data_IF_656756328921
#
_entry.id   IF_656756328921
#
_cell.length_a   1.000
_cell.length_b   1.000
_cell.length_c   1.000
_cell.angle_alpha   90.00
_cell.angle_beta   90.00
_cell.angle_gamma   90.00
#
_symmetry.space_group_name_H-M   'P 1'
#
loop_
_entity.id
_entity.type
_entity.pdbx_description
1 polymer ?
#
# COMPACT_ATOMS: atom_id res chain seq x y z
N UNK A 1 36.99 13.38 2.36
CA UNK A 1 36.02 12.32 2.73
C UNK A 1 35.20 11.78 1.17
N UNK A 2 34.69 12.58 0.91
CA UNK A 2 33.63 12.53 -0.06
C UNK A 2 33.99 11.50 -1.15
N UNK A 3 35.31 11.63 -1.77
CA UNK A 3 35.70 10.61 -3.28
C UNK A 3 36.23 9.51 -2.75
N UNK A 4 36.56 8.68 -1.40
CA UNK A 4 36.88 7.67 -0.85
C UNK A 4 35.74 6.65 -0.94
N UNK A 5 34.61 7.37 -0.55
CA UNK A 5 32.89 6.43 -0.72
C UNK A 5 32.43 6.26 -2.56
N UNK A 6 33.08 6.57 -2.95
CA UNK A 6 32.44 6.93 -4.37
C UNK A 6 31.93 5.64 -5.03
N UNK A 7 33.51 4.95 -4.83
CA UNK A 7 33.34 3.20 -5.52
C UNK A 7 32.09 2.82 -4.84
N UNK A 8 31.05 2.90 -3.75
CA UNK A 8 30.30 2.30 -2.66
C UNK A 8 29.03 3.04 -4.11
N UNK A 9 28.86 3.68 -4.45
CA UNK A 9 27.73 4.17 -5.08
C UNK A 9 27.04 3.08 -6.11
N UNK A 10 27.53 2.20 -6.87
CA UNK A 10 26.93 1.56 -7.84
C UNK A 10 26.65 0.27 -6.35
N UNK A 11 26.64 0.26 -5.20
CA UNK A 11 26.66 -0.92 -4.62
C UNK A 11 25.16 -0.66 -3.65
N UNK A 12 25.12 0.82 -3.27
CA UNK A 12 23.92 1.06 -2.73
C UNK A 12 22.80 1.68 -3.45
N UNK A 13 22.85 1.64 -4.81
CA UNK A 13 22.05 2.36 -5.72
C UNK A 13 21.39 1.00 -5.82
N UNK A 14 22.08 0.01 -5.96
CA UNK A 14 21.55 -1.33 -6.55
C UNK A 14 20.60 -2.15 -5.06
N UNK A 15 21.16 -2.00 -3.82
CA UNK A 15 20.67 -2.37 -2.44
C UNK A 15 19.34 -1.15 -2.24
N UNK A 16 19.55 0.00 -2.25
CA UNK A 16 18.30 0.94 -2.29
C UNK A 16 17.23 0.57 -3.23
N UNK A 17 16.91 0.33 -4.83
CA UNK A 17 16.43 0.19 -5.71
C UNK A 17 15.53 -0.86 -5.29
N UNK A 18 16.60 -2.28 -5.07
CA UNK A 18 16.13 -3.71 -5.19
C UNK A 18 14.82 -3.37 -3.40
N UNK A 19 15.78 -2.95 -2.51
CA UNK A 19 14.87 -2.48 -1.45
C UNK A 19 13.30 -1.77 -1.46
N UNK A 20 13.86 -1.18 -2.03
CA UNK A 20 12.33 0.14 -2.47
C UNK A 20 11.60 -0.52 -3.52
N UNK A 21 12.08 -0.85 -4.23
CA UNK A 21 10.89 -1.95 -5.60
C UNK A 21 10.30 -3.27 -4.89
N UNK A 22 11.26 -3.98 -4.04
CA UNK A 22 10.53 -5.31 -3.27
C UNK A 22 9.31 -4.62 -2.39
N UNK A 23 9.60 -3.63 -1.66
CA UNK A 23 8.14 -3.05 -1.05
C UNK A 23 7.09 -2.56 -1.23
N UNK A 24 7.60 -1.80 -2.30
CA UNK A 24 6.31 -0.71 -3.19
C UNK A 24 5.98 -1.59 -3.93
N UNK A 25 6.64 -2.25 -5.09
CA UNK A 25 6.26 -2.88 -5.92
C UNK A 25 5.22 -4.16 -5.86
N UNK A 26 5.97 -4.80 -4.57
CA UNK A 26 5.50 -6.53 -3.60
C UNK A 26 5.01 -6.37 -2.83
N UNK A 27 5.52 -6.05 -1.86
CA UNK A 27 4.95 -6.36 -0.69
C UNK A 27 4.06 -5.87 -0.09
N UNK A 28 4.03 -4.62 -0.28
CA UNK A 28 2.72 -3.49 -0.05
C UNK A 28 1.58 -3.51 -0.89
N UNK A 29 1.64 -3.99 -2.12
CA UNK A 29 0.21 -4.42 -2.96
C UNK A 29 -0.15 -5.46 -2.40
N UNK A 30 0.94 -6.77 -2.12
CA UNK A 30 0.52 -8.14 -1.78
C UNK A 30 -0.29 -8.33 -0.56
N UNK A 31 0.48 -7.24 0.70
CA UNK A 31 -0.46 -6.99 1.98
C UNK A 31 -2.00 -6.37 1.59
N UNK A 32 -1.98 -5.84 1.48
CA UNK A 32 -3.43 -5.41 0.95
C UNK A 32 -3.64 -5.80 0.09
N UNK A 33 -3.77 -7.03 -1.04
CA UNK A 33 -4.53 -7.75 -1.49
C UNK A 33 -5.38 -9.05 -0.68
N UNK A 34 -3.79 -9.85 -0.09
CA UNK A 34 -4.67 -10.82 1.27
C UNK A 34 -5.43 -10.12 2.39
N UNK A 35 -5.52 -9.65 2.80
CA UNK A 35 -6.31 -8.83 3.73
C UNK A 35 -7.95 -8.87 2.82
N UNK A 36 -7.86 -8.70 1.37
CA UNK A 36 -9.15 -8.17 0.72
C UNK A 36 -9.60 -9.69 0.31
N UNK A 37 -8.73 -10.70 -0.35
CA UNK A 37 -8.90 -11.89 -0.61
C UNK A 37 -8.84 -12.71 0.47
N UNK A 38 -8.27 -13.01 1.21
CA UNK A 38 -8.01 -14.23 2.26
C UNK A 38 -9.45 -13.84 3.26
N UNK A 39 -10.32 -14.26 3.56
CA UNK A 39 -11.25 -13.79 4.14
C UNK A 39 -11.63 -14.85 5.39
N UNK A 40 -10.19 -15.30 5.80
CA UNK A 40 -10.24 -16.07 7.34
C UNK A 40 -9.37 -15.25 8.52
N UNK A 41 -10.23 -15.73 9.45
CA UNK A 41 -9.75 -15.04 10.57
C UNK A 41 -8.18 -14.44 10.97
N UNK A 42 -7.43 -15.18 10.37
CA UNK A 42 -5.70 -14.52 10.52
C UNK A 42 -5.75 -13.84 9.20
N UNK A 43 -6.17 -13.52 8.41
CA UNK A 43 -6.08 -12.66 7.25
C UNK A 43 -5.52 -11.03 7.83
N UNK A 44 -6.17 -10.62 8.91
CA UNK A 44 -5.47 -9.10 9.64
C UNK A 44 -3.94 -9.36 10.02
N UNK A 45 -3.77 -10.81 10.39
CA UNK A 45 -2.00 -10.62 10.84
C UNK A 45 -1.17 -11.41 9.79
N UNK A 46 -1.83 -12.16 8.68
CA UNK A 46 -1.01 -11.76 7.39
C UNK A 46 -0.53 -10.41 7.10
N UNK A 47 -1.52 -9.36 6.91
CA UNK A 47 -1.90 -8.05 6.27
C UNK A 47 -0.32 -7.66 7.36
N UNK A 48 -0.35 -7.35 8.50
CA UNK A 48 0.08 -6.75 9.22
C UNK A 48 1.41 -7.33 9.28
N UNK A 49 1.85 -8.75 9.06
CA UNK A 49 2.71 -9.10 8.78
C UNK A 49 3.45 -8.58 7.44
N UNK A 50 3.19 -8.71 6.63
CA UNK A 50 3.30 -8.16 5.26
C UNK A 50 3.69 -6.53 5.03
N UNK A 51 2.93 -5.68 5.73
CA UNK A 51 3.12 -4.24 6.29
C UNK A 51 4.61 -4.40 7.32
N UNK A 52 4.73 -5.18 7.95
CA UNK A 52 5.98 -4.48 9.08
C UNK A 52 7.21 -5.03 7.78
N UNK A 53 6.66 -6.27 7.09
CA UNK A 53 8.25 -6.44 6.11
C UNK A 53 8.68 -5.76 5.06
N UNK A 54 7.71 -5.04 4.01
CA UNK A 54 7.69 -4.11 3.92
C UNK A 54 8.10 -2.94 4.14
N UNK A 55 7.95 -2.57 5.71
CA UNK A 55 8.39 -1.02 6.35
C UNK A 55 9.96 -1.11 6.93
N UNK A 56 10.28 -2.60 7.20
CA UNK A 56 11.46 -2.60 7.53
C UNK A 56 12.14 -2.36 5.42
N UNK A 57 12.01 -3.12 5.00
CA UNK A 57 12.51 -2.89 3.34
C UNK A 57 12.64 -0.95 2.87
N UNK A 58 11.15 -0.80 3.48
CA UNK A 58 10.92 0.96 2.83
C UNK A 58 12.28 1.52 3.91
N UNK A 59 12.05 1.43 5.21
CA UNK A 59 13.41 2.01 5.91
C UNK A 59 14.81 1.64 6.17
N UNK A 60 14.86 0.48 5.37
CA UNK A 60 16.45 0.05 4.97
C UNK A 60 16.63 0.60 3.97
N UNK A 61 16.10 0.91 2.97
CA UNK A 61 16.08 1.55 1.66
C UNK A 61 16.31 3.08 1.85
N UNK A 62 15.42 3.56 2.71
CA UNK A 62 15.38 4.96 2.96
C UNK A 62 16.80 4.91 3.51
N UNK A 63 17.71 4.30 4.18
CA UNK A 63 18.76 4.38 4.69
C UNK A 63 20.10 4.49 3.52
N UNK A 64 19.95 3.45 3.06
CA UNK A 64 20.63 3.21 1.84
C UNK A 64 20.66 4.68 0.85
N UNK A 65 19.35 4.69 0.47
CA UNK A 65 19.04 6.54 -0.56
C UNK A 65 19.48 7.42 -0.06
N UNK A 66 19.57 7.92 1.44
CA UNK A 66 20.19 8.93 2.01
C UNK A 66 21.84 8.34 1.77
N UNK A 67 22.14 7.62 2.11
CA UNK A 67 23.88 7.18 2.10
C UNK A 67 23.83 7.73 0.93
N UNK A 68 23.27 7.16 -0.29
CA UNK A 68 23.70 7.70 -1.54
C UNK A 68 23.65 8.78 -1.99
N UNK A 69 22.37 9.62 -1.58
CA UNK A 69 22.12 11.02 -2.02
C UNK A 69 23.36 11.82 -1.21
N UNK A 70 23.96 11.42 -0.04
CA UNK A 70 24.98 12.40 0.14
C UNK A 70 26.39 12.48 -0.55
N UNK A 71 26.61 11.12 -0.80
CA UNK A 71 27.81 10.75 -1.62
C UNK A 71 27.70 11.83 -2.95
N UNK A 72 26.64 11.80 -3.38
CA UNK A 72 26.72 12.44 -5.05
C UNK A 72 25.95 13.93 -5.03
N UNK A 73 25.92 14.21 -3.46
CA UNK A 73 25.43 15.40 -3.63
C UNK A 73 24.00 15.64 -4.64
N UNK A 74 23.10 14.73 -3.97
CA UNK A 74 21.49 15.19 -4.85
C UNK A 74 20.59 14.62 -3.75
N UNK A 75 20.93 14.88 -2.37
CA UNK A 75 19.78 14.15 -1.49
C UNK A 75 18.51 15.28 -1.84
N UNK A 76 18.68 16.65 -2.15
CA UNK A 76 17.55 17.13 -2.10
C UNK A 76 16.82 18.16 -3.56
N UNK A 77 18.03 17.73 -4.62
CA UNK A 77 17.85 18.28 -5.78
C UNK A 77 17.19 17.70 -6.84
N UNK A 78 16.55 16.76 -6.55
CA UNK A 78 15.59 15.89 -7.65
C UNK A 78 14.32 15.29 -7.30
N UNK A 79 13.49 15.22 -8.44
CA UNK A 79 11.90 14.91 -8.04
C UNK A 79 12.00 13.37 -7.73
N UNK A 80 12.82 12.20 -7.73
CA UNK A 80 13.01 11.69 -7.27
C UNK A 80 13.20 11.38 -5.64
N UNK A 81 14.27 11.85 -5.00
CA UNK A 81 14.15 12.37 -3.73
C UNK A 81 13.29 13.18 -2.64
N UNK A 82 13.11 14.04 -3.38
CA UNK A 82 11.56 14.71 -2.99
C UNK A 82 10.39 14.17 -2.69
N UNK A 83 10.08 13.20 -3.76
CA UNK A 83 8.56 12.66 -3.74
C UNK A 83 8.73 11.27 -2.75
N UNK A 84 10.04 10.56 -3.23
CA UNK A 84 10.11 9.50 -2.70
C UNK A 84 10.37 10.06 -0.77
N UNK A 85 11.00 11.00 -0.09
CA UNK A 85 10.85 11.33 1.05
C UNK A 85 9.62 11.42 1.90
N UNK A 86 9.02 12.37 0.74
CA UNK A 86 7.62 12.73 1.05
C UNK A 86 6.54 11.53 0.91
N UNK A 87 6.79 10.48 0.51
CA UNK A 87 5.80 9.27 0.25
C UNK A 87 6.39 8.38 1.23
N UNK A 88 7.78 8.09 2.11
CA UNK A 88 8.09 7.59 3.48
C UNK A 88 7.53 8.16 4.14
N UNK A 89 7.82 9.60 4.51
CA UNK A 89 6.72 10.47 5.90
C UNK A 89 5.59 10.06 5.80
N UNK A 90 4.69 10.17 4.64
CA UNK A 90 3.33 10.13 4.91
C UNK A 90 3.11 8.78 5.05
N UNK A 91 3.89 7.39 4.44
CA UNK A 91 3.69 6.56 4.89
C UNK A 91 3.69 6.05 6.61
N UNK A 92 4.72 6.91 7.37
CA UNK A 92 4.63 6.69 8.70
C UNK A 92 3.28 6.71 9.25
N UNK A 93 2.51 7.81 8.84
CA UNK A 93 0.97 8.13 9.36
C UNK A 93 0.64 6.38 9.28
N UNK A 94 0.27 5.47 8.16
CA UNK A 94 -0.31 4.48 7.71
C UNK A 94 -0.81 3.42 8.90
N UNK A 95 0.37 2.97 9.62
CA UNK A 95 -0.17 2.60 10.79
C UNK A 95 -0.86 2.74 11.96
N UNK A 96 -0.50 4.46 12.31
CA UNK A 96 -1.26 5.07 13.05
C UNK A 96 -2.46 4.71 12.68
N UNK A 97 -3.31 5.24 11.53
CA UNK A 97 -4.39 5.21 10.88
C UNK A 97 -4.97 3.63 11.22
N UNK A 98 -3.69 2.80 10.47
CA UNK A 98 -4.29 1.18 10.89
C UNK A 98 -4.90 0.76 11.75
N UNK A 99 -4.13 1.17 12.95
CA UNK A 99 -4.20 0.90 14.23
C UNK A 99 -5.91 1.56 14.83
N UNK A 100 -6.21 2.66 14.36
CA UNK A 100 -7.76 3.82 14.86
C UNK A 100 -8.36 2.69 14.44
N UNK A 101 -8.48 2.52 13.13
CA UNK A 101 -9.58 2.18 12.22
C UNK A 101 -9.66 0.27 12.64
N UNK A 102 -8.82 -0.08 12.71
CA UNK A 102 -8.59 -1.92 13.16
C UNK A 102 -9.21 -1.71 14.92
N UNK A 103 -9.47 -0.96 15.55
CA UNK A 103 -9.76 -0.76 16.78
C UNK A 103 -11.14 -0.22 16.99
N UNK A 104 -11.50 0.59 15.91
CA UNK A 104 -13.04 1.32 15.80
C UNK A 104 -13.80 -0.09 15.17
N UNK A 105 -13.40 -0.55 14.03
CA UNK A 105 -14.15 -1.93 13.54
C UNK A 105 -14.56 -3.05 14.37
N UNK A 106 -12.97 -3.20 14.92
CA UNK A 106 -13.45 -4.02 16.04
C UNK A 106 -14.75 -3.91 17.37
N UNK A 107 -14.41 -2.52 17.14
CA UNK A 107 -15.77 -1.92 18.59
C UNK A 107 -17.07 -1.76 17.69
N UNK A 108 -17.39 -1.70 16.53
CA UNK A 108 -18.47 -1.31 15.97
C UNK A 108 -18.89 -2.42 14.72
N UNK A 109 -17.93 -3.23 14.14
CA UNK A 109 -18.56 -4.54 13.13
C UNK A 109 -18.69 -3.62 12.01
N UNK A 110 -18.71 -2.03 12.07
CA UNK A 110 -19.17 -1.57 11.02
C UNK A 110 -17.85 -0.50 10.24
N UNK A 111 -18.03 -0.68 9.31
CA UNK A 111 -16.93 0.33 8.08
C UNK A 111 -16.74 1.70 8.52
N UNK A 112 -15.97 2.16 9.28
CA UNK A 112 -16.13 3.84 10.05
C UNK A 112 -15.21 4.81 8.95
N UNK A 113 -15.50 6.02 8.82
CA UNK A 113 -15.00 7.04 8.04
C UNK A 113 -13.41 6.30 8.15
N UNK A 114 -12.51 6.09 9.19
CA UNK A 114 -11.48 5.72 9.05
C UNK A 114 -11.23 4.55 8.39
N UNK A 115 -11.49 3.78 7.85
CA UNK A 115 -11.56 2.57 7.29
C UNK A 115 -11.51 2.75 5.91
N UNK A 116 -12.26 4.24 4.89
CA UNK A 116 -12.44 4.61 3.96
C UNK A 116 -10.79 5.52 3.92
N UNK A 117 -10.35 6.22 5.01
CA UNK A 117 -9.28 7.17 4.78
C UNK A 117 -8.21 6.36 4.69
N UNK A 118 -8.14 5.30 5.38
CA UNK A 118 -6.97 4.50 5.93
C UNK A 118 -6.63 3.44 4.24
N UNK A 119 -7.92 3.23 3.52
CA UNK A 119 -7.47 2.74 2.49
C UNK A 119 -7.06 3.17 1.25
N UNK A 120 -8.37 4.26 1.07
CA UNK A 120 -7.47 5.10 -0.40
C UNK A 120 -6.15 6.12 -0.11
N UNK A 121 -5.59 6.67 1.10
CA UNK A 121 -4.64 6.75 1.16
C UNK A 121 -3.73 5.66 1.23
N UNK A 122 -2.99 4.75 1.38
CA UNK A 122 -2.51 4.03 1.39
C UNK A 122 -2.43 3.67 -0.08
N UNK A 123 -3.47 3.38 -0.90
CA UNK A 123 -3.91 3.08 -2.56
C UNK A 123 -2.65 4.02 -3.32
N UNK A 124 -3.13 5.40 -2.80
CA UNK A 124 -2.21 6.50 -3.33
C UNK A 124 -1.07 6.51 -3.16
N UNK A 125 -0.44 6.13 -1.85
CA UNK A 125 0.68 6.35 -1.42
C UNK A 125 1.36 4.84 -2.18
N UNK A 126 0.80 3.68 -2.54
CA UNK A 126 1.43 2.88 -3.36
C UNK A 126 1.62 3.20 -4.76
N UNK A 127 0.69 4.03 -5.56
CA UNK A 127 1.16 4.41 -6.33
C UNK A 127 2.11 5.53 -7.01
N UNK A 128 1.86 6.39 -5.41
CA UNK A 128 3.59 7.43 -5.65
C UNK A 128 4.69 6.80 -5.64
N UNK A 129 4.93 5.58 -4.89
CA UNK A 129 6.54 4.77 -4.83
C UNK A 129 6.44 4.28 -5.71
N UNK A 130 5.55 3.78 -7.08
CA UNK A 130 5.27 3.42 -7.74
C UNK A 130 6.09 4.26 -8.73
N UNK A 131 5.60 5.20 -8.77
CA UNK A 131 5.85 6.28 -9.77
C UNK A 131 7.41 6.65 -9.22
N UNK A 132 7.56 6.99 -7.80
CA UNK A 132 9.00 7.68 -7.75
C UNK A 132 10.10 6.41 -7.70
N UNK A 133 9.89 5.21 -8.03
CA UNK A 133 10.82 4.15 -8.35
C UNK A 133 11.30 4.71 -10.04
N UNK A 134 10.08 4.47 -10.27
CA UNK A 134 9.93 4.84 -12.19
C UNK A 134 11.10 5.84 -12.34
N UNK A 135 11.25 7.16 -11.60
CA UNK A 135 11.83 8.50 -11.43
C UNK A 135 13.01 7.94 -11.13
N UNK A 136 13.51 6.91 -10.12
CA UNK A 136 14.98 6.55 -9.12
C UNK A 136 15.28 5.74 -10.71
N UNK A 137 14.84 5.07 -11.43
CA UNK A 137 15.61 4.16 -12.70
C UNK A 137 15.75 5.30 -13.38
N UNK A 138 14.78 6.33 -13.81
CA UNK A 138 15.47 6.98 -15.04
C UNK A 138 16.80 8.20 -14.26
N UNK A 139 16.92 8.16 -13.03
CA UNK A 139 17.74 9.30 -12.76
C UNK A 139 19.28 8.31 -12.50
N UNK A 140 19.25 6.43 -12.20
CA UNK A 140 20.08 5.89 -12.59
C UNK A 140 20.75 5.72 -14.03
N UNK A 141 20.10 6.58 -14.60
CA UNK A 141 20.32 6.15 -16.11
C UNK A 141 20.94 4.73 -16.61
N UNK A 142 19.74 4.01 -15.57
CA UNK A 142 19.78 2.45 -15.58
C UNK A 142 19.28 2.05 -17.20
N UNK A 143 19.81 0.62 -17.60
CA UNK A 143 20.05 0.43 -18.95
C UNK A 143 18.38 -0.17 -19.10
N UNK A 144 17.94 0.20 -20.77
CA UNK A 144 16.68 -0.20 -20.71
C UNK A 144 16.34 -1.10 -20.97
N UNK A 145 16.89 -1.94 -20.21
CA UNK A 145 16.62 -3.33 -20.29
C UNK A 145 16.12 -3.32 -18.81
N UNK A 146 16.98 -2.91 -18.12
CA UNK A 146 16.57 -2.34 -16.50
C UNK A 146 15.00 -1.78 -16.71
N UNK A 147 14.75 -0.65 -17.00
CA UNK A 147 13.79 0.12 -17.03
C UNK A 147 12.58 -0.47 -17.59
N UNK A 148 12.70 -1.56 -18.92
CA UNK A 148 11.39 -2.77 -19.18
C UNK A 148 11.19 -3.30 -18.20
N UNK A 149 12.19 -3.79 -17.35
CA UNK A 149 11.57 -4.95 -16.50
C UNK A 149 10.72 -4.69 -15.66
N UNK A 150 11.54 -3.56 -14.75
CA UNK A 150 10.58 -2.96 -14.06
C UNK A 150 9.42 -2.19 -13.93
N UNK A 151 9.05 -1.53 -15.55
CA UNK A 151 8.03 -1.02 -16.11
C UNK A 151 7.03 -2.42 -16.17
N UNK A 152 7.62 -3.44 -16.85
CA UNK A 152 7.06 -5.18 -17.10
C UNK A 152 5.91 -5.56 -15.54
N UNK A 153 7.09 -5.79 -14.77
CA UNK A 153 6.78 -6.15 -13.39
C UNK A 153 5.79 -4.91 -12.28
N UNK A 154 6.30 -3.52 -12.56
CA UNK A 154 5.55 -3.19 -12.01
C UNK A 154 4.10 -2.96 -12.52
N UNK A 155 3.91 -2.74 -13.84
CA UNK A 155 2.28 -2.54 -14.42
C UNK A 155 1.53 -4.00 -14.02
N UNK A 156 2.37 -5.14 -14.51
CA UNK A 156 1.80 -6.51 -14.31
C UNK A 156 1.13 -6.55 -12.82
N UNK A 157 1.99 -6.10 -12.10
CA UNK A 157 1.44 -6.42 -10.26
C UNK A 157 0.30 -4.94 -10.01
N UNK A 158 0.06 -4.11 -10.55
CA UNK A 158 -0.67 -2.42 -10.34
C UNK A 158 -1.68 -2.89 -11.00
N UNK A 159 -1.77 -4.33 -12.05
CA UNK A 159 -2.93 -4.57 -12.93
C UNK A 159 -3.67 -5.60 -12.71
N UNK A 160 -2.62 -6.27 -11.50
CA UNK A 160 -3.13 -7.21 -10.87
C UNK A 160 -4.16 -7.02 -9.12
N UNK A 161 -3.27 -6.14 -8.98
CA UNK A 161 -3.86 -5.58 -7.79
C UNK A 161 -5.37 -4.52 -8.10
N UNK A 162 -5.52 -4.12 -9.33
CA UNK A 162 -6.67 -3.11 -9.50
C UNK A 162 -7.77 -4.24 -9.86
N UNK A 163 -7.17 -5.53 -10.50
CA UNK A 163 -8.08 -6.15 -11.00
C UNK A 163 -8.32 -7.29 -9.79
N UNK A 164 -8.12 -7.55 -9.04
CA UNK A 164 -8.32 -7.93 -7.93
C UNK A 164 -9.15 -6.93 -6.93
N UNK A 165 -9.25 -5.69 -6.98
CA UNK A 165 -10.07 -4.98 -5.89
C UNK A 165 -11.35 -4.95 -6.87
N UNK A 166 -10.89 -4.56 -8.06
CA UNK A 166 -12.32 -4.81 -9.09
C UNK A 166 -13.44 -6.11 -9.09
N UNK A 167 -12.66 -7.42 -9.15
CA UNK A 167 -13.38 -7.77 -8.97
C UNK A 167 -14.23 -8.22 -7.45
N UNK A 168 -13.40 -7.99 -6.18
CA UNK A 168 -14.31 -8.07 -5.16
C UNK A 168 -15.61 -7.06 -4.98
N UNK A 169 -15.23 -5.93 -5.98
CA UNK A 169 -16.29 -4.71 -6.04
C UNK A 169 -17.71 -5.61 -7.06
N UNK A 170 -17.51 -6.61 -7.49
CA UNK A 170 -18.58 -7.16 -8.65
C UNK A 170 -19.10 -8.26 -7.80
N UNK A 171 -18.09 -9.34 -7.70
CA UNK A 171 -18.80 -10.57 -6.75
C UNK A 171 -19.18 -10.51 -5.35
N UNK A 172 -19.12 -9.65 -5.04
CA UNK A 172 -19.67 -9.89 -3.45
C UNK A 172 -20.97 -8.64 -3.40
N UNK A 173 -21.80 -9.40 -3.75
CA UNK A 173 -23.35 -8.70 -3.65
C UNK A 173 -23.30 -7.74 -1.46
N UNK A 174 -23.79 -6.97 -1.85
CA UNK A 174 -24.16 -6.33 -0.17
C UNK A 174 -24.69 -6.89 -0.01
N UNK A 175 -24.03 -7.93 1.02
CA UNK A 175 -24.60 -8.62 2.02
C UNK A 175 -24.96 -6.93 3.42
N UNK A 176 -25.85 -6.78 3.27
CA UNK A 176 -26.29 -5.79 4.09
C UNK A 176 -27.69 -4.72 3.42
N UNK A 177 -28.30 -5.56 2.74
CA UNK A 177 -29.80 -4.96 2.58
C UNK A 177 -30.91 -6.21 3.43
N UNK A 178 -30.34 -6.23 4.32
CA UNK A 178 -31.40 -7.59 5.34
C UNK A 178 -32.63 -6.04 5.32
N UNK A 179 -33.61 -6.36 4.95
CA UNK A 179 -35.14 -6.16 4.46
C UNK A 179 -35.43 -6.94 5.51
N UNK A 180 -35.81 -6.14 7.00
CA UNK A 180 -36.56 -6.07 8.04
C UNK A 180 -38.21 -6.69 7.41
N UNK A 181 -38.59 -7.99 8.04
CA UNK A 181 -39.99 -8.19 7.38
C UNK A 181 -40.57 -7.42 8.42
N UNK A 182 -41.09 -6.37 7.67
CA UNK A 182 -42.42 -6.39 8.00
C UNK A 182 -43.16 -6.45 9.06
N UNK A 183 -42.97 -6.48 9.72
CA UNK A 183 -44.21 -6.77 10.86
C UNK A 183 -45.35 -6.13 11.24
N UNK A 184 -45.89 -5.17 10.12
CA UNK A 184 -47.35 -4.34 9.94
C UNK A 184 -48.43 -5.21 9.86
N UNK A 185 -48.21 -6.75 9.23
CA UNK A 185 -49.77 -7.29 8.35
C UNK A 185 -50.42 -8.34 9.48
N UNK A 186 -49.69 -8.54 10.61
CA UNK A 186 -50.37 -9.68 11.60
C UNK A 186 -51.19 -9.34 12.32
N UNK A 187 -50.97 -7.95 12.74
CA UNK A 187 -51.91 -7.18 13.61
C UNK A 187 -53.41 -6.63 13.65
N UNK A 188 -53.54 -6.82 11.95
CA UNK A 188 -54.77 -6.07 11.65
C UNK A 188 -55.93 -7.14 11.46
N UNK A 189 -55.46 -8.72 11.46
CA UNK A 189 -56.39 -10.11 10.85
C UNK A 189 -56.66 -9.95 12.78
N UNK A 190 -56.09 -9.91 14.23
CA UNK A 190 -56.31 -10.54 15.26
C UNK A 190 -57.44 -9.24 16.05
N UNK A 191 -57.71 -8.38 15.24
CA UNK A 191 -59.01 -7.00 15.49
C UNK A 191 -59.86 -6.84 15.23
N UNK A 192 -59.94 -7.88 13.98
CA UNK A 192 -61.71 -8.01 13.07
C UNK A 192 -62.45 -8.67 13.43
N UNK A 193 -61.93 -9.51 14.32
CA UNK A 193 -63.40 -10.97 14.91
C UNK A 193 -63.22 -10.55 16.28
N UNK A 194 -63.56 -9.64 16.86
CA UNK A 194 -64.54 -9.35 18.09
C UNK A 194 -65.94 -8.52 17.68
#
# INVERSE_FOLDING_TARGET
MIYEDLHLVPKYAKLHGAEMGLAFVIIFPLGALFIRILKFKGSVWAHVACQLVGWVLMLAGLGTGIRLGNIIDRLHNNAHTIVGTITVVLMILQPIIGLIHHRQYRKKHTQTWWTHVHVWYGRVLIFLGIITGGLGLQLATNTTGGKILYGTIGGLVSLAYVAGIVYMRYELPRCSAKKTPDTEGVQLQNVTSI
#
